data_IF_848439117770
#
_entry.id   IF_848439117770
#
_cell.length_a   1.000
_cell.length_b   1.000
_cell.length_c   1.000
_cell.angle_alpha   90.00
_cell.angle_beta   90.00
_cell.angle_gamma   90.00
#
_symmetry.space_group_name_H-M   'P 1'
#
loop_
_entity.id
_entity.type
_entity.pdbx_description
1 polymer ?
#
# COMPACT_ATOMS: atom_id res chain seq x y z
N UNK A 1 4.96 -12.35 1.07
CA UNK A 1 6.18 -12.73 1.60
C UNK A 1 6.50 -11.75 3.02
N UNK A 2 7.05 -13.13 3.93
CA UNK A 2 6.93 -12.00 5.64
C UNK A 2 8.21 -10.96 5.66
N UNK A 3 7.98 -10.21 6.75
CA UNK A 3 8.90 -9.15 6.88
C UNK A 3 10.34 -9.92 7.14
N UNK A 4 11.11 -9.94 6.28
CA UNK A 4 12.99 -9.79 6.85
C UNK A 4 13.43 -8.94 7.25
N UNK A 5 13.89 -10.04 8.40
CA UNK A 5 14.12 -8.92 10.15
C UNK A 5 15.61 -9.99 9.89
N UNK A 6 16.69 -9.24 10.02
CA UNK A 6 17.54 -9.91 10.63
C UNK A 6 18.07 -8.83 12.19
N UNK A 7 19.17 -8.88 13.32
CA UNK A 7 20.20 -8.24 14.11
C UNK A 7 21.37 -7.63 13.90
N UNK A 8 21.64 -6.08 14.31
CA UNK A 8 23.02 -5.67 14.10
C UNK A 8 23.90 -6.92 15.06
N UNK A 9 25.35 -7.21 14.35
CA UNK A 9 26.19 -7.87 15.34
C UNK A 9 26.77 -7.11 16.34
N UNK A 10 26.81 -5.58 15.75
CA UNK A 10 27.90 -4.92 16.59
C UNK A 10 26.95 -3.62 16.97
N UNK A 11 27.22 -2.60 17.85
CA UNK A 11 26.82 -1.32 17.79
C UNK A 11 27.74 -0.46 16.98
N UNK A 12 26.80 0.41 16.35
CA UNK A 12 27.27 2.01 15.65
C UNK A 12 26.79 3.14 16.30
N UNK A 13 27.57 4.14 15.85
CA UNK A 13 27.90 5.09 16.83
C UNK A 13 27.30 6.25 15.56
N UNK A 14 26.73 7.24 16.20
CA UNK A 14 26.45 8.45 15.13
C UNK A 14 27.34 9.33 14.27
N UNK A 15 28.52 9.07 14.36
CA UNK A 15 29.81 9.79 13.62
C UNK A 15 30.66 8.63 13.26
N UNK A 16 29.98 7.50 13.78
CA UNK A 16 30.99 6.02 12.86
C UNK A 16 30.93 6.30 11.11
N UNK A 17 31.95 6.06 10.07
CA UNK A 17 31.78 5.71 8.58
C UNK A 17 31.51 4.47 8.65
N UNK A 18 30.49 4.18 8.20
CA UNK A 18 30.14 3.10 8.06
C UNK A 18 29.61 2.05 6.40
N UNK A 19 30.87 1.66 6.31
CA UNK A 19 31.11 0.89 4.81
C UNK A 19 30.13 -0.60 4.27
N UNK A 20 30.25 -0.86 5.61
CA UNK A 20 29.94 -2.22 5.76
C UNK A 20 28.57 -2.52 7.26
N UNK A 21 27.87 -3.41 7.07
CA UNK A 21 26.72 -3.74 7.91
C UNK A 21 27.17 -4.83 8.62
N UNK A 22 27.34 -5.63 9.51
CA UNK A 22 27.66 -7.17 10.19
C UNK A 22 25.66 -7.40 10.74
N UNK A 23 25.50 -8.23 10.66
CA UNK A 23 24.39 -9.14 11.12
C UNK A 23 24.38 -10.46 11.63
N UNK A 24 23.43 -10.91 12.82
CA UNK A 24 23.58 -11.69 13.46
C UNK A 24 23.37 -13.07 12.48
N UNK A 25 21.78 -13.09 11.88
CA UNK A 25 21.16 -14.31 10.79
C UNK A 25 21.68 -13.82 9.06
N UNK A 26 21.18 -15.40 9.12
CA UNK A 26 21.52 -15.31 7.73
C UNK A 26 20.50 -14.35 6.59
N UNK A 27 21.41 -13.79 5.60
CA UNK A 27 21.07 -12.57 4.84
C UNK A 27 20.35 -13.15 3.06
N UNK A 28 20.36 -14.53 3.20
CA UNK A 28 20.25 -14.85 1.36
C UNK A 28 18.47 -14.60 1.35
N UNK A 29 17.62 -14.27 2.16
CA UNK A 29 16.79 -13.28 1.40
C UNK A 29 16.44 -12.23 1.48
N UNK A 30 17.35 -11.46 1.53
CA UNK A 30 17.62 -9.72 1.39
C UNK A 30 17.91 -9.96 -0.37
N UNK A 31 17.61 -9.13 -0.91
CA UNK A 31 17.93 -8.65 -2.60
C UNK A 31 19.40 -8.02 -2.31
N UNK A 32 19.97 -8.31 -3.56
CA UNK A 32 21.36 -7.60 -3.13
C UNK A 32 21.84 -6.65 -3.01
N UNK A 33 21.23 -5.43 -3.40
CA UNK A 33 21.34 -4.37 -3.50
C UNK A 33 19.89 -4.28 -3.17
N UNK A 34 19.90 -2.72 -2.22
CA UNK A 34 18.61 -1.99 -0.92
C UNK A 34 18.61 -1.21 -0.24
N UNK A 35 17.68 -1.35 0.52
CA UNK A 35 17.35 -0.09 2.07
C UNK A 35 17.02 -1.44 3.23
N UNK A 36 17.85 -0.91 4.02
CA UNK A 36 17.78 -1.23 5.16
C UNK A 36 17.06 -0.18 6.29
N UNK A 37 16.04 -0.23 7.71
CA UNK A 37 16.03 0.46 8.34
C UNK A 37 16.43 -0.02 9.43
N UNK A 38 17.17 0.92 10.55
CA UNK A 38 17.41 0.61 12.00
C UNK A 38 17.36 1.28 12.13
N UNK A 39 16.17 1.20 13.77
CA UNK A 39 15.51 2.09 14.36
C UNK A 39 14.99 3.28 13.66
N UNK A 40 15.18 4.96 13.46
CA UNK A 40 15.14 5.55 12.50
C UNK A 40 15.55 5.97 11.52
N UNK A 41 17.18 5.19 11.18
CA UNK A 41 18.18 5.57 10.24
C UNK A 41 17.71 4.64 8.69
N UNK A 42 17.48 4.81 7.81
CA UNK A 42 17.25 4.49 6.65
C UNK A 42 18.96 4.46 6.02
N UNK A 43 19.41 3.54 5.44
CA UNK A 43 20.57 3.25 5.21
C UNK A 43 20.38 2.29 3.64
N UNK A 44 21.05 2.77 2.53
CA UNK A 44 21.23 2.05 1.25
C UNK A 44 22.56 1.43 1.22
N UNK A 45 22.52 0.24 0.58
CA UNK A 45 23.54 -0.93 0.20
C UNK A 45 23.54 -1.65 -1.16
N UNK A 46 24.42 -1.33 -1.65
CA UNK A 46 25.23 -1.90 -3.24
C UNK A 46 25.02 -3.30 -3.50
N UNK A 47 25.34 -4.28 -2.64
CA UNK A 47 25.79 -5.76 -2.47
C UNK A 47 25.79 -6.29 -0.82
N UNK A 48 25.48 -7.61 -1.05
CA UNK A 48 25.75 -8.18 -0.10
C UNK A 48 26.45 -9.89 -0.15
N UNK A 49 26.84 -10.07 1.22
CA UNK A 49 27.62 -11.42 1.41
C UNK A 49 27.28 -12.32 2.14
N UNK A 50 26.51 -13.45 1.89
CA UNK A 50 25.50 -14.25 2.75
C UNK A 50 26.37 -15.10 3.38
N UNK A 51 27.39 -15.60 3.13
CA UNK A 51 28.92 -16.64 3.85
C UNK A 51 28.89 -15.45 5.22
N UNK A 52 29.54 -14.38 4.62
CA UNK A 52 30.11 -13.24 5.94
C UNK A 52 28.84 -12.81 6.61
N UNK A 53 27.01 -12.39 6.71
CA UNK A 53 26.26 -11.67 7.12
C UNK A 53 26.66 -10.72 7.04
N UNK A 54 26.51 -9.94 5.39
CA UNK A 54 27.35 -8.59 5.21
C UNK A 54 26.74 -8.14 4.29
N UNK A 55 26.42 -6.61 4.71
CA UNK A 55 25.74 -5.62 3.70
C UNK A 55 27.09 -5.03 3.26
N UNK A 56 27.19 -4.45 2.11
CA UNK A 56 28.43 -3.60 1.61
C UNK A 56 28.24 -2.40 0.32
N UNK A 57 28.62 -1.11 0.49
CA UNK A 57 28.31 -0.31 0.02
C UNK A 57 27.65 0.56 0.64
N UNK A 58 28.06 0.98 1.88
CA UNK A 58 26.44 1.16 2.73
C UNK A 58 26.47 2.66 2.84
N UNK A 59 25.42 3.14 2.72
CA UNK A 59 25.38 4.57 2.85
C UNK A 59 24.54 4.67 3.76
N UNK A 60 24.79 5.69 5.25
CA UNK A 60 23.94 6.21 6.08
C UNK A 60 23.11 7.41 5.57
N UNK A 61 21.88 7.55 6.72
CA UNK A 61 21.49 8.68 6.61
C UNK A 61 20.48 8.85 4.88
N UNK A 62 20.34 7.71 4.58
CA UNK A 62 19.71 8.06 3.77
C UNK A 62 17.72 8.31 3.58
N UNK A 63 17.82 8.57 2.53
CA UNK A 63 15.79 8.72 2.45
C UNK A 63 15.05 9.75 3.04
N UNK A 64 15.88 10.90 3.52
CA UNK A 64 15.72 11.93 4.52
C UNK A 64 15.71 11.45 6.12
N UNK A 65 16.24 10.57 6.08
CA UNK A 65 16.90 10.11 8.15
C UNK A 65 17.84 10.75 8.68
N UNK A 66 18.07 11.17 9.50
CA UNK A 66 19.62 11.28 9.84
C UNK A 66 20.29 10.23 10.81
N UNK A 67 21.48 10.33 10.87
CA UNK A 67 22.52 9.73 11.08
C UNK A 67 22.06 9.28 12.70
N UNK A 68 22.30 8.08 13.38
CA UNK A 68 21.80 7.69 14.71
C UNK A 68 22.81 6.94 15.23
N UNK A 69 22.65 6.83 16.56
CA UNK A 69 23.36 5.58 17.26
C UNK A 69 22.41 4.44 17.14
N UNK A 70 23.27 3.36 16.48
CA UNK A 70 22.26 1.98 17.36
C UNK A 70 22.94 0.91 17.89
N UNK A 71 22.55 0.00 18.89
CA UNK A 71 22.70 -0.82 19.61
C UNK A 71 22.94 -2.08 19.10
N UNK A 72 24.01 -2.86 19.13
CA UNK A 72 24.39 -4.39 19.05
C UNK A 72 22.67 -4.84 19.38
N UNK A 73 22.54 -5.67 18.46
CA UNK A 73 21.27 -6.70 18.11
C UNK A 73 20.17 -5.95 18.05
N UNK A 74 20.10 -4.64 17.58
CA UNK A 74 19.05 -3.61 16.93
C UNK A 74 18.51 -4.32 16.05
N UNK A 75 17.07 -4.29 15.88
CA UNK A 75 16.78 -4.95 14.23
C UNK A 75 16.98 -4.04 13.08
N UNK A 76 17.49 -4.89 12.03
CA UNK A 76 17.31 -5.00 10.53
C UNK A 76 16.42 -5.01 10.01
N UNK A 77 15.93 -4.02 9.14
CA UNK A 77 13.90 -4.40 8.55
C UNK A 77 14.91 -4.12 7.13
N UNK A 78 14.51 -4.90 6.09
CA UNK A 78 14.60 -4.58 4.67
C UNK A 78 13.27 -3.38 4.49
N UNK A 79 13.75 -2.64 3.80
CA UNK A 79 12.29 -1.97 3.10
C UNK A 79 12.01 -2.77 2.00
N UNK A 80 11.14 -2.90 1.57
CA UNK A 80 10.91 -3.76 0.28
C UNK A 80 10.44 -2.69 -1.02
N UNK A 81 9.62 -1.93 -0.09
CA UNK A 81 9.47 -0.66 -1.26
C UNK A 81 9.62 0.85 -0.70
N UNK A 82 10.17 1.64 -1.55
CA UNK A 82 10.23 3.08 -1.08
C UNK A 82 9.49 4.04 -1.72
N UNK A 83 8.52 4.99 -1.22
CA UNK A 83 7.46 5.52 -2.06
C UNK A 83 7.62 6.73 -1.02
N UNK A 84 7.53 7.86 -2.33
CA UNK A 84 7.78 8.94 -2.47
C UNK A 84 6.25 9.80 -2.36
N UNK A 85 5.86 10.44 -1.30
CA UNK A 85 4.39 11.52 -1.77
C UNK A 85 4.95 12.48 -1.46
N UNK A 86 4.65 13.50 -3.31
CA UNK A 86 4.88 14.67 -3.34
C UNK A 86 3.60 15.22 -3.30
N UNK A 87 3.05 16.26 -2.94
CA UNK A 87 2.25 17.32 -2.88
C UNK A 87 2.36 18.85 -2.93
N UNK A 88 1.67 19.65 -3.02
CA UNK A 88 1.72 20.64 -3.81
C UNK A 88 1.23 21.57 -4.17
N UNK A 89 0.53 21.26 -5.68
CA UNK A 89 -0.45 22.04 -6.48
C UNK A 89 -1.62 21.63 -6.04
N UNK A 90 -1.84 23.04 -5.76
CA UNK A 90 -2.88 23.42 -5.11
C UNK A 90 -4.18 23.52 -6.65
N UNK A 91 -3.93 23.28 -7.45
CA UNK A 91 -4.72 23.79 -8.55
C UNK A 91 -4.99 22.03 -9.33
N UNK A 92 -4.76 21.52 -9.02
CA UNK A 92 -4.41 20.11 -8.90
C UNK A 92 -6.46 19.56 -8.95
N UNK A 93 -6.65 19.37 -10.27
CA UNK A 93 -8.51 18.88 -9.80
C UNK A 93 -8.33 17.90 -9.13
N UNK A 94 -9.53 17.06 -8.63
CA UNK A 94 -9.21 15.79 -7.74
C UNK A 94 -9.27 14.98 -9.11
N UNK A 95 -8.84 13.65 -9.19
CA UNK A 95 -8.79 12.24 -9.31
C UNK A 95 -10.29 12.24 -9.66
N UNK A 96 -11.00 11.75 -10.76
CA UNK A 96 -12.42 10.64 -10.25
C UNK A 96 -12.10 9.85 -9.98
N UNK A 97 -13.13 9.67 -8.55
CA UNK A 97 -12.97 8.80 -7.76
C UNK A 97 -13.65 7.56 -8.66
N UNK A 98 -13.32 6.49 -8.85
CA UNK A 98 -14.03 4.96 -8.60
C UNK A 98 -13.98 4.32 -7.56
N UNK A 99 -15.07 3.89 -6.50
CA UNK A 99 -15.20 3.23 -5.98
C UNK A 99 -15.11 1.82 -6.19
N UNK A 100 -15.32 0.79 -7.18
CA UNK A 100 -14.84 -0.26 -7.17
C UNK A 100 -13.81 -0.89 -6.52
N UNK A 101 -12.86 0.13 -6.77
CA UNK A 101 -11.56 0.00 -5.87
C UNK A 101 -10.84 0.37 -4.63
N UNK A 102 -12.44 0.61 -4.01
CA UNK A 102 -11.97 0.97 -2.61
C UNK A 102 -11.06 0.16 -1.46
N UNK A 103 -10.21 0.27 -0.62
CA UNK A 103 -9.90 -0.81 0.33
C UNK A 103 -11.26 -1.45 1.35
N UNK A 104 -10.97 -2.79 1.52
CA UNK A 104 -12.35 -3.24 2.51
C UNK A 104 -11.38 -3.02 4.17
N UNK A 105 -11.46 -1.93 4.40
CA UNK A 105 -11.20 -1.49 5.81
C UNK A 105 -11.38 0.35 6.15
N UNK A 106 -11.93 0.71 7.16
CA UNK A 106 -12.31 1.79 7.28
C UNK A 106 -11.28 2.61 7.32
N UNK A 107 -11.17 3.75 6.82
CA UNK A 107 -9.86 4.74 6.67
C UNK A 107 -10.36 6.04 7.66
N UNK A 108 -9.41 5.83 8.66
CA UNK A 108 -9.35 7.64 9.86
C UNK A 108 -8.42 8.13 8.92
N UNK A 109 -9.13 9.41 7.78
CA UNK A 109 -8.64 9.97 7.55
C UNK A 109 -9.63 11.55 7.10
N UNK A 110 -8.90 12.64 7.22
CA UNK A 110 -9.39 13.97 7.32
C UNK A 110 -9.04 14.16 5.55
N UNK A 111 -9.04 13.59 4.70
CA UNK A 111 -9.04 13.44 3.42
C UNK A 111 -10.60 13.72 2.62
N UNK A 112 -10.97 14.39 2.02
CA UNK A 112 -12.37 14.63 1.44
C UNK A 112 -12.51 13.87 0.12
N UNK A 113 -11.26 13.64 -0.36
CA UNK A 113 -11.71 12.78 -2.01
C UNK A 113 -10.06 11.95 -1.91
N UNK A 114 -10.48 10.28 -2.48
CA UNK A 114 -9.44 9.60 -2.91
C UNK A 114 -9.92 9.16 -4.16
N UNK A 115 -8.25 8.33 -4.53
CA UNK A 115 -8.22 7.40 -5.85
C UNK A 115 -7.43 6.31 -5.63
N UNK A 116 -8.12 5.44 -5.93
CA UNK A 116 -7.76 3.74 -5.49
C UNK A 116 -6.89 3.47 -6.57
N UNK A 117 -6.12 3.29 -7.16
CA UNK A 117 -5.17 2.74 -8.47
C UNK A 117 -5.19 1.44 -8.55
N UNK A 118 -5.11 0.15 -7.39
CA UNK A 118 -5.64 -1.00 -7.67
C UNK A 118 -5.64 -1.79 -6.36
N UNK A 119 -6.70 -0.85 -5.23
CA UNK A 119 -7.19 -1.75 -3.69
C UNK A 119 -8.28 -3.24 -4.27
N UNK A 120 -8.70 -2.97 -5.14
CA UNK A 120 -9.96 -3.92 -5.35
C UNK A 120 -9.92 -4.59 -6.39
N UNK A 121 -10.52 -5.76 -6.65
CA UNK A 121 -10.81 -6.76 -7.88
C UNK A 121 -12.58 -6.17 -8.24
N UNK A 122 -12.52 -6.44 -9.71
CA UNK A 122 -13.83 -6.42 -10.12
C UNK A 122 -13.95 -7.93 -10.29
N UNK A 123 -14.85 -8.21 -9.09
CA UNK A 123 -15.59 -9.76 -9.20
C UNK A 123 -15.82 -10.51 -7.54
N UNK A 124 -15.99 -11.55 -7.73
CA UNK A 124 -16.45 -12.24 -6.51
C UNK A 124 -15.23 -13.20 -5.68
N UNK A 125 -13.86 -12.38 -5.88
CA UNK A 125 -12.54 -13.01 -5.47
C UNK A 125 -12.37 -11.91 -4.47
N UNK A 126 -12.75 -10.39 -4.15
CA UNK A 126 -12.04 -9.31 -3.47
C UNK A 126 -11.48 -9.85 -2.22
N UNK A 127 -10.22 -9.56 -1.52
CA UNK A 127 -9.78 -9.62 -0.43
C UNK A 127 -10.13 -8.76 0.68
N UNK A 128 -11.42 -8.98 1.54
CA UNK A 128 -11.76 -8.56 2.71
C UNK A 128 -13.82 -8.55 2.14
N UNK A 129 -13.53 -8.57 1.24
CA UNK A 129 -15.53 -9.12 0.78
C UNK A 129 -15.37 -10.43 1.36
N UNK A 130 -17.15 -11.51 1.15
CA UNK A 130 -17.46 -12.58 1.50
C UNK A 130 -17.95 -12.76 0.15
N UNK A 131 -17.37 -13.69 0.51
CA UNK A 131 -17.38 -14.81 -1.49
C UNK A 131 -17.91 -16.24 -0.90
N UNK A 132 -18.63 -16.48 -2.15
CA UNK A 132 -19.20 -17.65 -2.44
C UNK A 132 -18.19 -18.69 -2.33
N UNK A 133 -18.04 -19.91 -1.31
CA UNK A 133 -17.05 -21.42 -2.26
C UNK A 133 -17.85 -22.20 -2.42
N UNK A 134 -19.21 -22.62 -2.42
CA UNK A 134 -19.58 -23.75 -2.13
C UNK A 134 -21.13 -23.34 -2.44
N UNK A 135 -21.97 -24.21 -3.06
CA UNK A 135 -23.04 -24.48 -3.24
C UNK A 135 -23.58 -26.36 -3.99
N UNK A 136 -24.09 -26.84 -2.69
CA UNK A 136 -25.17 -27.84 -3.51
C UNK A 136 -26.36 -28.25 -2.83
N UNK A 137 -27.69 -28.35 -3.49
CA UNK A 137 -28.46 -28.83 -3.26
C UNK A 137 -29.53 -27.10 -3.57
N UNK A 138 -31.00 -26.86 -2.74
CA UNK A 138 -31.23 -25.63 -2.76
C UNK A 138 -30.70 -24.73 -1.81
N UNK A 139 -29.22 -23.96 -2.08
CA UNK A 139 -28.68 -23.25 -0.74
C UNK A 139 -28.51 -21.59 -1.65
N UNK A 140 -29.76 -20.95 -1.26
CA UNK A 140 -29.63 -19.24 -1.66
C UNK A 140 -28.83 -18.67 -0.30
N UNK A 141 -27.71 -17.68 -1.14
CA UNK A 141 -26.73 -16.69 -0.32
C UNK A 141 -28.01 -15.31 -0.05
N UNK A 142 -27.95 -15.14 1.10
CA UNK A 142 -28.78 -13.66 1.23
C UNK A 142 -27.58 -12.55 1.48
N UNK A 143 -28.11 -11.46 0.68
CA UNK A 143 -26.89 -10.47 0.33
C UNK A 143 -27.01 -9.17 1.42
N UNK A 144 -28.01 -9.02 2.20
CA UNK A 144 -28.85 -7.92 2.88
C UNK A 144 -29.81 -8.81 3.93
N UNK A 145 -30.12 -8.05 4.88
CA UNK A 145 -31.25 -7.69 5.86
C UNK A 145 -31.99 -9.02 4.81
N UNK A 146 -32.79 -10.25 5.39
CA UNK A 146 -34.01 -10.56 4.62
C UNK A 146 -35.04 -10.16 4.64
N UNK A 147 -35.37 -8.98 5.46
CA UNK A 147 -36.51 -8.17 5.67
C UNK A 147 -36.17 -6.67 4.89
N UNK A 148 -34.79 -6.29 4.15
CA UNK A 148 -34.68 -4.86 3.89
C UNK A 148 -33.27 -5.28 2.78
N UNK A 149 -33.64 -5.57 1.37
CA UNK A 149 -32.67 -5.40 0.15
C UNK A 149 -32.03 -4.20 0.19
N UNK A 150 -30.34 -4.96 0.68
CA UNK A 150 -29.42 -3.88 0.60
C UNK A 150 -28.00 -4.54 0.18
N UNK A 151 -26.97 -4.16 -0.76
CA UNK A 151 -26.28 -4.42 -1.31
C UNK A 151 -24.94 -5.84 -0.38
N UNK A 152 -24.29 -6.32 -1.64
CA UNK A 152 -23.60 -7.65 -1.38
C UNK A 152 -22.10 -7.44 -0.29
N UNK A 153 -21.75 -6.30 0.40
CA UNK A 153 -21.12 -5.83 1.73
C UNK A 153 -21.43 -5.93 2.85
N UNK A 154 -22.94 -6.24 3.28
CA UNK A 154 -23.18 -5.80 4.25
C UNK A 154 -23.83 -7.26 5.41
N UNK A 155 -24.50 -8.18 4.88
CA UNK A 155 -25.02 -9.09 5.82
C UNK A 155 -25.21 -10.48 4.61
N UNK A 156 -24.89 -11.83 5.24
CA UNK A 156 -24.67 -13.22 4.66
C UNK A 156 -25.51 -14.05 5.18
N UNK A 157 -26.46 -14.70 4.83
CA UNK A 157 -27.24 -15.46 5.30
C UNK A 157 -27.08 -17.12 4.15
N UNK A 158 -27.06 -18.19 4.56
CA UNK A 158 -27.60 -19.23 3.67
C UNK A 158 -29.08 -19.88 4.38
N UNK A 159 -29.68 -19.86 3.08
CA UNK A 159 -31.25 -20.57 2.97
C UNK A 159 -31.22 -21.57 2.36
N UNK A 160 -32.26 -22.74 2.99
CA UNK A 160 -32.22 -24.00 1.71
C UNK A 160 -33.55 -24.56 1.89
N UNK A 161 -34.12 -25.19 1.09
CA UNK A 161 -35.58 -25.55 1.10
C UNK A 161 -35.56 -27.32 0.58
N UNK A 162 -34.02 -28.11 0.60
CA UNK A 162 -33.76 -29.14 0.33
C UNK A 162 -32.66 -29.58 0.17
N UNK A 163 -32.06 -30.38 1.08
CA UNK A 163 -31.11 -30.99 1.17
C UNK A 163 -29.69 -30.29 0.58
N UNK A 164 -28.79 -29.57 1.00
CA UNK A 164 -28.10 -28.93 0.41
C UNK A 164 -26.59 -28.37 1.45
N UNK A 165 -25.49 -27.73 0.84
CA UNK A 165 -24.59 -27.05 1.85
C UNK A 165 -24.14 -25.90 1.23
N UNK A 166 -24.48 -24.61 2.16
CA UNK A 166 -23.62 -23.66 1.82
C UNK A 166 -22.56 -23.27 2.85
N UNK A 167 -21.46 -22.84 1.87
CA UNK A 167 -20.63 -21.88 2.66
C UNK A 167 -19.99 -20.42 1.40
N UNK A 168 -19.62 -19.63 2.97
CA UNK A 168 -19.44 -18.24 2.24
C UNK A 168 -18.10 -18.44 3.29
N UNK A 169 -17.27 -17.62 2.83
CA UNK A 169 -16.00 -16.97 3.26
C UNK A 169 -15.45 -15.69 3.16
N UNK A 170 -14.25 -14.94 4.08
CA UNK A 170 -13.38 -13.95 3.86
C UNK A 170 -12.16 -13.96 4.02
N UNK A 171 -11.48 -13.94 2.60
CA UNK A 171 -10.11 -14.23 2.11
C UNK A 171 -9.27 -13.03 2.30
N UNK A 172 -8.00 -12.93 3.33
CA UNK A 172 -6.94 -12.15 3.49
C UNK A 172 -6.01 -13.03 2.87
N UNK A 173 -4.77 -12.53 2.13
CA UNK A 173 -3.76 -12.70 1.81
C UNK A 173 -2.51 -12.31 2.89
N UNK A 174 -2.69 -11.36 3.21
CA UNK A 174 -1.50 -11.27 4.73
C UNK A 174 -1.84 -12.38 5.56
N UNK A 175 -2.82 -13.11 5.47
CA UNK A 175 -3.40 -14.53 6.31
C UNK A 175 -4.13 -13.85 7.49
N UNK A 176 -4.93 -14.64 8.11
CA UNK A 176 -5.83 -14.32 9.10
C UNK A 176 -5.94 -15.19 10.37
N UNK A 177 -5.15 -14.88 11.38
CA UNK A 177 -4.57 -14.93 12.52
C UNK A 177 -6.07 -15.74 13.67
N UNK A 178 -7.16 -14.42 13.38
CA UNK A 178 -8.61 -15.01 14.29
C UNK A 178 -9.37 -14.48 13.71
N UNK A 179 -10.63 -14.48 13.93
CA UNK A 179 -12.09 -13.71 13.61
C UNK A 179 -13.10 -13.85 14.64
N UNK A 180 -13.33 -12.34 14.85
CA UNK A 180 -14.20 -12.14 16.12
C UNK A 180 -15.69 -11.88 15.21
N UNK A 181 -16.78 -12.83 15.53
CA UNK A 181 -17.98 -12.63 15.40
C UNK A 181 -19.35 -11.77 16.38
N UNK A 182 -19.40 -11.25 15.75
CA UNK A 182 -20.94 -9.90 16.43
C UNK A 182 -22.21 -10.11 16.32
N UNK A 183 -23.20 -10.20 16.88
CA UNK A 183 -24.75 -10.04 16.28
C UNK A 183 -24.90 -11.29 15.21
N UNK A 184 -24.65 -11.89 15.35
CA UNK A 184 -24.60 -13.22 14.10
C UNK A 184 -26.41 -13.70 14.93
N UNK A 185 -26.82 -14.18 13.90
CA UNK A 185 -28.13 -15.10 13.93
C UNK A 185 -28.14 -16.90 13.85
N UNK A 186 -29.02 -17.69 14.02
CA UNK A 186 -29.35 -19.07 13.57
C UNK A 186 -30.72 -18.82 13.88
N UNK A 187 -31.52 -19.25 12.88
CA UNK A 187 -32.57 -19.62 12.46
C UNK A 187 -33.35 -20.87 11.97
N UNK A 188 -34.58 -21.59 12.56
CA UNK A 188 -34.90 -22.52 11.86
C UNK A 188 -36.50 -22.25 11.81
N UNK A 189 -37.43 -22.81 10.76
CA UNK A 189 -38.83 -22.49 10.70
C UNK A 189 -39.15 -23.55 11.48
N UNK A 190 -38.62 -25.21 11.50
CA UNK A 190 -38.89 -25.97 12.10
C UNK A 190 -37.38 -26.78 13.03
N UNK A 191 -37.32 -26.72 14.27
CA UNK A 191 -36.24 -26.99 15.46
C UNK A 191 -35.89 -28.31 14.98
N UNK A 192 -34.58 -28.48 14.41
CA UNK A 192 -34.06 -30.07 14.56
C UNK A 192 -34.75 -31.01 13.20
N UNK A 193 -35.29 -29.93 12.26
CA UNK A 193 -35.14 -31.25 11.08
C UNK A 193 -34.62 -30.62 9.53
N UNK A 194 -33.79 -29.82 9.53
CA UNK A 194 -33.19 -28.71 8.35
C UNK A 194 -31.83 -28.78 8.84
N UNK A 195 -31.69 -28.35 10.22
CA UNK A 195 -30.03 -27.96 10.51
C UNK A 195 -29.69 -29.30 10.83
N UNK A 196 -28.34 -29.54 9.91
CA UNK A 196 -27.47 -30.50 10.60
C UNK A 196 -26.32 -30.14 11.27
N UNK A 197 -25.92 -29.23 10.79
CA UNK A 197 -24.46 -28.60 11.26
C UNK A 197 -24.80 -27.11 10.66
N UNK A 198 -23.68 -25.84 11.84
CA UNK A 198 -23.59 -25.28 11.52
C UNK A 198 -21.94 -24.87 11.76
N UNK A 199 -21.09 -24.54 11.31
CA UNK A 199 -19.32 -24.24 11.56
C UNK A 199 -19.00 -23.35 11.13
N UNK A 200 -17.96 -22.23 12.05
CA UNK A 200 -16.76 -21.90 11.51
C UNK A 200 -15.75 -22.62 11.24
N UNK A 201 -15.31 -22.10 9.82
CA UNK A 201 -14.32 -22.42 8.93
C UNK A 201 -13.22 -21.75 8.69
N UNK A 202 -11.96 -22.45 8.50
CA UNK A 202 -10.39 -21.58 7.82
C UNK A 202 -10.00 -23.00 7.00
N UNK A 203 -9.38 -21.88 5.58
CA UNK A 203 -8.27 -22.83 4.99
C UNK A 203 -7.49 -22.29 4.77
N UNK A 204 -6.50 -22.11 4.55
CA UNK A 204 -4.81 -22.05 3.83
C UNK A 204 -4.87 -22.00 2.27
N UNK A 205 -6.11 -21.97 2.11
CA UNK A 205 -6.12 -22.68 -0.04
C UNK A 205 -5.88 -23.66 -0.31
N UNK A 206 -5.98 -24.59 0.84
CA UNK A 206 -5.17 -25.99 0.48
C UNK A 206 -6.21 -27.06 0.97
N UNK A 207 -6.14 -26.59 1.95
CA UNK A 207 -6.99 -27.37 3.31
C UNK A 207 -7.83 -26.39 3.92
N UNK A 208 -9.19 -26.98 4.10
CA UNK A 208 -10.37 -26.71 5.25
C UNK A 208 -10.40 -27.07 6.43
N UNK A 209 -10.14 -26.59 7.77
CA UNK A 209 -10.49 -26.71 8.83
C UNK A 209 -11.51 -26.84 9.45
N UNK A 210 -12.34 -27.23 10.23
CA UNK A 210 -13.40 -26.80 11.38
C UNK A 210 -13.05 -26.39 12.62
N UNK A 211 -12.81 -25.30 12.63
CA UNK A 211 -12.53 -24.58 14.04
C UNK A 211 -13.61 -24.38 15.31
N UNK A 212 -14.86 -24.15 14.95
CA UNK A 212 -16.08 -24.34 15.86
C UNK A 212 -17.68 -24.60 15.65
N UNK A 213 -18.15 -25.26 15.91
CA UNK A 213 -19.74 -25.72 15.91
C UNK A 213 -20.54 -23.94 16.01
N UNK A 214 -21.31 -23.74 15.17
CA UNK A 214 -22.35 -22.50 15.67
C UNK A 214 -23.51 -23.64 16.32
N UNK A 215 -23.99 -23.14 17.40
CA UNK A 215 -24.87 -23.93 18.03
C UNK A 215 -26.61 -23.42 17.19
N UNK A 216 -27.25 -24.78 16.97
CA UNK A 216 -28.37 -24.89 16.24
C UNK A 216 -29.73 -24.11 17.05
N UNK A 217 -30.86 -23.23 16.59
CA UNK A 217 -31.24 -23.10 16.95
C UNK A 217 -32.32 -23.81 17.54
N UNK A 218 -32.99 -23.39 18.54
CA UNK A 218 -33.89 -23.99 19.68
C UNK A 218 -35.21 -24.24 19.70
N UNK A 219 -35.55 -22.69 19.14
CA UNK A 219 -37.28 -22.03 18.98
C UNK A 219 -37.12 -22.10 17.70
N UNK A 220 -38.49 -22.75 17.21
CA UNK A 220 -39.12 -22.64 16.06
C UNK A 220 -39.22 -21.03 15.85
N UNK A 221 -39.25 -20.70 14.45
CA UNK A 221 -38.77 -19.85 13.84
C UNK A 221 -38.79 -18.58 14.64
N UNK A 222 -38.07 -18.32 15.40
CA UNK A 222 -37.48 -16.85 16.14
C UNK A 222 -35.58 -17.09 15.81
N UNK A 223 -35.08 -16.37 15.44
CA UNK A 223 -33.55 -16.08 15.46
C UNK A 223 -33.12 -15.75 16.55
N UNK A 224 -31.85 -16.73 16.69
CA UNK A 224 -31.34 -16.94 18.33
C UNK A 224 -29.68 -16.29 18.04
N UNK A 225 -28.91 -15.27 18.69
CA UNK A 225 -27.86 -14.71 18.64
C UNK A 225 -26.90 -16.21 18.92
N UNK A 226 -25.88 -15.56 17.84
CA UNK A 226 -24.45 -16.22 18.47
C UNK A 226 -23.34 -15.43 17.78
N UNK A 227 -21.98 -15.63 18.40
CA UNK A 227 -21.11 -15.00 18.30
C UNK A 227 -19.87 -15.36 19.39
N UNK A 228 -18.55 -15.06 18.80
CA UNK A 228 -17.44 -15.60 20.30
C UNK A 228 -15.82 -14.99 18.82
N UNK A 229 -15.09 -14.88 19.90
CA UNK A 229 -13.33 -14.96 19.43
C UNK A 229 -12.82 -15.90 18.84
N UNK A 230 -12.68 -16.62 17.59
CA UNK A 230 -12.46 -17.75 16.93
C UNK A 230 -10.44 -17.54 16.46
N UNK A 231 -9.74 -18.48 17.59
CA UNK A 231 -8.70 -18.31 16.76
C UNK A 231 -8.43 -19.81 15.90
N UNK A 232 -7.88 -19.14 14.54
CA UNK A 232 -7.78 -20.03 12.97
C UNK A 232 -6.36 -21.02 13.12
N UNK A 233 -6.56 -21.71 12.34
CA UNK A 233 -5.60 -23.07 11.84
C UNK A 233 -4.56 -22.24 11.27
N UNK A 234 -2.68 -22.59 12.13
CA UNK A 234 -1.69 -21.89 11.54
C UNK A 234 -1.91 -21.48 9.47
N UNK A 235 -1.41 -20.85 9.28
CA UNK A 235 -1.51 -20.66 7.91
C UNK A 235 -3.14 -20.36 7.24
N UNK A 236 -4.10 -20.10 7.68
CA UNK A 236 -5.03 -19.79 7.26
C UNK A 236 -5.43 -18.53 6.89
N UNK A 237 -5.53 -17.87 5.64
CA UNK A 237 -6.11 -17.10 4.40
C UNK A 237 -7.37 -17.01 4.24
N UNK A 238 -8.54 -17.50 4.65
CA UNK A 238 -9.78 -17.79 4.46
C UNK A 238 -10.61 -17.87 5.64
N UNK A 239 -11.47 -17.42 6.20
CA UNK A 239 -12.38 -17.75 7.37
C UNK A 239 -13.75 -17.75 6.54
N UNK A 240 -14.38 -18.11 7.17
CA UNK A 240 -16.12 -18.28 6.99
C UNK A 240 -17.01 -19.49 7.99
N UNK A 241 -18.30 -19.02 7.35
CA UNK A 241 -19.24 -19.86 8.17
C UNK A 241 -19.98 -20.94 6.79
N UNK A 242 -20.45 -22.06 7.16
CA UNK A 242 -20.88 -22.65 6.46
C UNK A 242 -22.19 -23.49 7.03
N UNK A 243 -23.10 -24.12 6.45
CA UNK A 243 -24.08 -24.30 6.96
C UNK A 243 -24.18 -25.85 6.08
N UNK A 244 -24.63 -26.70 7.39
CA UNK A 244 -25.40 -27.91 6.29
C UNK A 244 -26.48 -28.22 6.73
N UNK A 245 -27.50 -28.76 5.96
CA UNK A 245 -28.66 -28.74 5.98
C UNK A 245 -29.11 -30.66 5.34
N UNK A 246 -30.27 -31.41 6.05
CA UNK A 246 -30.78 -32.36 5.16
C UNK A 246 -32.28 -32.76 6.19
N UNK A 247 -33.12 -33.43 5.06
CA UNK A 247 -34.16 -33.45 5.78
C UNK A 247 -34.37 -35.08 5.94
N UNK A 248 -34.83 -35.49 7.27
CA UNK A 248 -35.42 -36.86 7.95
C UNK A 248 -37.01 -37.23 6.71
N UNK A 249 -36.96 -37.27 5.64
CA UNK A 249 -37.63 -37.92 5.36
C UNK A 249 -38.92 -36.95 4.58
N UNK A 250 -40.29 -37.16 4.27
CA UNK A 250 -41.29 -36.25 3.70
C UNK A 250 -41.30 -34.92 3.74
N UNK A 251 -41.14 -33.89 2.28
CA UNK A 251 -40.66 -32.72 1.97
C UNK A 251 -41.64 -31.72 3.06
N UNK A 252 -41.43 -31.60 4.13
CA UNK A 252 -41.98 -30.27 4.37
C UNK A 252 -41.07 -29.01 4.78
N UNK A 253 -41.88 -28.02 4.38
CA UNK A 253 -41.13 -27.05 3.90
C UNK A 253 -40.27 -26.27 5.08
N UNK A 254 -39.06 -26.74 5.35
CA UNK A 254 -38.55 -26.33 6.78
C UNK A 254 -37.14 -25.31 6.37
N UNK A 255 -37.08 -24.51 6.62
CA UNK A 255 -35.54 -23.62 6.55
C UNK A 255 -35.05 -23.22 7.52
N UNK A 256 -33.55 -23.20 7.30
CA UNK A 256 -32.50 -22.94 8.20
C UNK A 256 -31.66 -21.49 7.85
N UNK A 257 -30.81 -21.19 9.06
CA UNK A 257 -30.61 -20.04 8.27
C UNK A 257 -29.34 -19.96 9.65
N UNK A 258 -28.01 -19.58 8.87
CA UNK A 258 -26.87 -19.01 9.71
C UNK A 258 -26.58 -18.12 8.52
N UNK A 259 -26.42 -16.58 9.85
CA UNK A 259 -25.84 -15.29 9.60
C UNK A 259 -24.34 -15.15 10.17
N UNK A 260 -23.50 -14.58 10.15
CA UNK A 260 -22.58 -14.02 10.20
C UNK A 260 -23.10 -12.65 10.42
N UNK A 261 -22.95 -11.63 11.09
CA UNK A 261 -23.30 -10.39 11.73
C UNK A 261 -21.80 -9.43 11.32
N UNK A 262 -21.78 -8.87 12.32
CA UNK A 262 -20.32 -7.58 12.39
C UNK A 262 -18.78 -9.35 12.29
N UNK A 263 -17.96 -9.28 11.67
CA UNK A 263 -16.97 -9.66 11.17
C UNK A 263 -15.97 -9.09 11.89
N UNK A 264 -15.08 -8.87 12.82
CA UNK A 264 -12.92 -8.20 12.89
C UNK A 264 -12.61 -9.09 12.77
N UNK A 265 -11.38 -9.22 11.98
CA UNK A 265 -10.54 -10.51 11.65
C UNK A 265 -9.22 -9.48 12.04
N UNK A 266 -8.52 -10.67 12.35
CA UNK A 266 -6.95 -9.84 12.93
C UNK A 266 -5.86 -10.63 11.90
N UNK A 267 -5.56 -9.94 11.25
CA UNK A 267 -4.58 -10.29 10.53
C UNK A 267 -3.27 -10.70 10.78
N UNK A 268 -2.42 -11.73 10.05
CA UNK A 268 -1.59 -12.60 10.05
C UNK A 268 0.15 -11.82 10.23
N UNK A 269 0.73 -12.77 9.96
CA UNK A 269 2.50 -11.91 10.33
C UNK A 269 2.68 -11.59 8.73
N UNK A 270 2.29 -11.71 7.87
CA UNK A 270 2.55 -11.16 6.34
C UNK A 270 1.94 -9.53 6.45
N UNK A 271 0.81 -9.08 7.24
CA UNK A 271 0.86 -8.12 7.02
C UNK A 271 1.89 -6.58 6.79
N UNK A 272 1.87 -6.08 5.93
CA UNK A 272 3.26 -5.13 5.92
C UNK A 272 3.53 -4.14 6.70
N UNK A 273 4.17 -3.70 7.18
CA UNK A 273 5.03 -2.81 8.18
C UNK A 273 4.73 -1.52 7.40
N UNK A 274 4.75 0.10 7.65
CA UNK A 274 4.91 1.31 7.14
C UNK A 274 5.48 1.86 8.08
N UNK A 275 6.44 2.42 8.02
CA UNK A 275 7.44 3.74 8.21
C UNK A 275 6.93 4.95 7.82
N UNK A 276 6.88 6.37 8.10
CA UNK A 276 6.66 7.19 7.64
C UNK A 276 7.53 7.95 8.17
N UNK A 277 8.36 8.51 7.37
CA UNK A 277 9.56 9.64 7.66
C UNK A 277 9.10 11.07 7.81
N UNK A 278 9.75 11.87 8.46
CA UNK A 278 9.61 13.34 8.23
C UNK A 278 9.26 13.78 6.94
N UNK A 279 8.59 14.68 6.57
CA UNK A 279 8.04 15.71 5.51
C UNK A 279 9.31 16.27 5.10
N UNK A 280 9.64 16.28 3.81
CA UNK A 280 11.15 16.38 3.16
C UNK A 280 10.62 17.77 2.75
N UNK A 281 11.32 19.01 3.14
CA UNK A 281 10.88 20.30 2.11
C UNK A 281 11.37 19.90 0.75
N UNK A 282 10.57 20.30 -0.22
CA UNK A 282 10.73 19.78 -1.75
C UNK A 282 10.38 21.61 -2.25
N UNK A 283 10.88 21.68 -3.37
CA UNK A 283 10.49 23.31 -4.15
C UNK A 283 10.64 22.61 -5.99
N UNK A 284 9.30 22.93 -6.10
CA UNK A 284 8.73 22.78 -7.31
C UNK A 284 9.25 24.21 -8.22
N UNK A 285 10.66 24.26 -8.69
CA UNK A 285 11.19 25.11 -9.87
C UNK A 285 10.37 25.35 -10.62
N UNK A 286 9.52 26.32 -11.08
CA UNK A 286 8.54 26.56 -11.98
C UNK A 286 9.14 27.68 -13.04
N UNK A 287 10.03 28.39 -13.36
CA UNK A 287 10.59 29.27 -13.41
C UNK A 287 10.85 30.01 -14.57
N UNK A 288 10.66 31.14 -15.16
CA UNK A 288 10.99 31.42 -16.36
C UNK A 288 12.50 32.25 -16.60
N UNK A 289 13.10 32.07 -17.38
CA UNK A 289 14.59 32.92 -17.47
C UNK A 289 14.16 33.71 -18.67
N UNK A 290 14.02 34.60 -19.12
CA UNK A 290 14.18 35.91 -20.14
C UNK A 290 15.36 36.65 -19.92
N UNK A 291 15.78 36.28 -21.43
CA UNK A 291 16.28 37.04 -22.26
C UNK A 291 16.01 38.56 -22.39
N UNK A 292 16.03 39.39 -22.02
CA UNK A 292 14.72 40.83 -22.41
C UNK A 292 15.52 41.57 -23.67
N UNK A 293 17.01 41.64 -24.02
CA UNK A 293 17.59 41.86 -24.75
C UNK A 293 16.75 41.51 -26.34
N UNK A 294 16.66 39.86 -26.18
CA UNK A 294 16.62 38.80 -27.56
C UNK A 294 15.00 38.55 -27.70
N UNK A 295 14.13 38.90 -26.07
CA UNK A 295 13.11 38.52 -25.93
C UNK A 295 12.82 36.65 -25.64
N UNK A 296 14.15 35.99 -26.10
CA UNK A 296 14.31 34.57 -25.97
C UNK A 296 14.04 34.43 -24.57
N UNK A 297 12.66 32.86 -23.89
CA UNK A 297 13.14 32.62 -23.08
C UNK A 297 13.19 30.99 -22.98
N UNK A 298 13.35 30.71 -21.42
CA UNK A 298 13.15 29.30 -21.10
C UNK A 298 12.49 29.39 -20.08
N UNK A 299 11.78 28.23 -19.79
CA UNK A 299 10.46 27.75 -18.75
C UNK A 299 11.38 26.31 -18.47
N UNK A 300 11.75 26.45 -17.02
CA UNK A 300 12.45 25.28 -16.23
C UNK A 300 11.53 24.96 -15.25
N UNK A 301 11.34 23.79 -15.68
CA UNK A 301 10.09 22.74 -14.25
C UNK A 301 11.23 21.65 -14.01
N UNK A 302 11.27 21.60 -12.88
CA UNK A 302 12.12 20.73 -11.87
C UNK A 302 12.04 20.70 -10.41
N UNK A 303 11.65 19.62 -9.67
CA UNK A 303 11.08 19.30 -8.47
C UNK A 303 12.72 19.08 -7.60
N UNK A 304 13.01 19.72 -7.02
CA UNK A 304 14.29 19.56 -6.06
C UNK A 304 14.27 20.19 -4.75
N UNK A 305 15.35 19.66 -3.83
CA UNK A 305 15.37 20.39 -2.43
C UNK A 305 15.74 21.77 -2.45
N UNK A 306 15.59 22.10 -1.18
CA UNK A 306 15.81 23.64 -0.98
C UNK A 306 17.14 24.15 -0.85
N UNK A 307 18.68 24.34 -1.73
CA UNK A 307 19.77 25.15 -2.11
C UNK A 307 20.67 23.96 -2.77
N UNK A 308 19.62 22.90 -3.98
CA UNK A 308 20.07 22.66 -4.74
C UNK A 308 20.61 23.03 -6.10
N UNK A 309 21.30 23.06 -6.69
CA UNK A 309 21.68 23.45 -7.93
C UNK A 309 21.13 22.52 -9.34
N UNK A 310 20.76 22.98 -10.34
CA UNK A 310 20.15 22.91 -11.18
C UNK A 310 21.60 23.82 -12.41
N UNK A 311 21.91 22.99 -13.68
CA UNK A 311 22.97 23.35 -14.22
C UNK A 311 22.49 23.38 -15.62
N UNK A 312 22.15 24.39 -16.69
CA UNK A 312 21.62 24.20 -17.96
C UNK A 312 22.39 25.10 -18.52
N UNK A 313 22.94 23.99 -19.58
CA UNK A 313 24.24 24.69 -20.47
C UNK A 313 23.30 24.46 -21.62
N UNK A 314 22.85 26.13 -22.06
CA UNK A 314 22.61 26.06 -23.30
C UNK A 314 23.30 25.77 -25.00
N UNK A 315 24.53 25.55 -24.82
CA UNK A 315 25.18 25.46 -25.84
C UNK A 315 25.49 23.96 -26.16
N UNK A 316 26.05 23.58 -25.23
CA UNK A 316 26.08 21.43 -24.91
C UNK A 316 24.64 21.39 -24.97
N UNK A 317 23.53 21.61 -24.73
CA UNK A 317 22.19 21.36 -24.47
C UNK A 317 22.03 20.33 -23.97
N UNK A 318 22.35 20.77 -22.59
CA UNK A 318 22.57 19.65 -21.42
C UNK A 318 22.07 20.00 -19.80
N UNK A 319 21.09 19.63 -19.15
CA UNK A 319 20.36 19.81 -18.29
C UNK A 319 21.36 18.70 -17.17
N UNK A 320 21.20 19.66 -15.84
CA UNK A 320 22.17 18.03 -14.81
C UNK A 320 22.00 18.90 -13.71
N UNK A 321 21.30 18.17 -12.35
CA UNK A 321 21.26 18.04 -11.63
C UNK A 321 22.49 17.96 -10.85
N UNK A 322 23.40 19.36 -10.24
CA UNK A 322 25.06 19.19 -9.54
C UNK A 322 24.58 18.04 -7.86
N UNK A 323 23.49 17.53 -7.70
CA UNK A 323 23.74 17.35 -6.37
C UNK A 323 23.96 15.43 -6.60
N UNK A 324 23.03 15.04 -7.63
CA UNK A 324 23.65 13.67 -8.10
C UNK A 324 24.21 13.77 -9.71
N UNK A 325 24.21 14.27 -10.12
CA UNK A 325 24.65 14.79 -11.30
C UNK A 325 23.92 13.73 -12.60
N UNK A 326 22.81 13.93 -12.13
CA UNK A 326 21.53 13.17 -12.90
C UNK A 326 21.36 14.34 -14.16
N UNK A 327 21.32 13.61 -15.16
CA UNK A 327 20.54 14.04 -16.74
C UNK A 327 19.01 14.60 -15.91
N UNK A 328 19.04 16.06 -16.56
CA UNK A 328 17.32 16.54 -16.32
C UNK A 328 16.89 17.10 -17.71
N UNK A 329 17.23 16.75 -19.04
CA UNK A 329 17.24 17.53 -19.97
C UNK A 329 15.23 17.81 -19.96
N UNK A 330 14.33 17.28 -19.69
CA UNK A 330 13.01 17.18 -19.57
C UNK A 330 12.77 18.56 -18.66
N UNK A 331 13.47 19.06 -17.77
CA UNK A 331 13.37 20.52 -16.99
C UNK A 331 13.50 21.59 -18.06
N UNK A 332 13.81 21.55 -19.48
CA UNK A 332 13.96 22.72 -19.66
C UNK A 332 13.01 22.78 -20.96
N UNK A 333 12.19 23.61 -21.36
CA UNK A 333 11.58 24.13 -22.51
C UNK A 333 11.54 25.48 -23.34
N UNK A 334 11.85 25.57 -24.29
CA UNK A 334 12.11 26.95 -25.14
C UNK A 334 10.82 27.31 -25.05
N UNK A 335 10.67 28.35 -25.03
CA UNK A 335 9.31 29.34 -24.60
C UNK A 335 8.71 29.83 -26.14
N UNK A 336 8.29 29.65 -26.87
CA UNK A 336 7.73 30.12 -28.26
C UNK A 336 7.88 28.98 -29.12
N UNK A 337 8.47 27.90 -28.84
CA UNK A 337 8.58 26.77 -29.51
C UNK A 337 9.99 26.32 -29.63
N UNK A 338 10.31 25.01 -30.25
CA UNK A 338 11.10 24.69 -30.87
C UNK A 338 12.42 25.66 -31.45
N UNK A 339 13.66 25.57 -31.08
CA UNK A 339 14.77 26.90 -31.61
C UNK A 339 16.13 26.03 -31.50
N UNK A 340 16.98 26.67 -32.30
CA UNK A 340 18.07 25.68 -32.21
C UNK A 340 19.08 26.41 -31.01
N UNK A 341 19.08 27.31 -30.30
CA UNK A 341 19.75 28.15 -29.73
C UNK A 341 18.77 28.26 -28.39
N UNK A 342 18.72 28.43 -26.90
CA UNK A 342 18.17 28.04 -26.06
C UNK A 342 17.87 29.41 -25.36
N UNK A 343 19.03 30.51 -25.49
CA UNK A 343 18.97 31.33 -25.10
C UNK A 343 20.24 32.42 -25.26
N UNK A 344 20.14 33.06 -26.69
CA UNK A 344 21.21 33.61 -26.84
C UNK A 344 21.82 34.76 -26.29
N UNK A 345 23.02 34.97 -25.95
CA UNK A 345 24.16 36.63 -25.81
C UNK A 345 24.62 37.08 -26.83
N UNK A 346 23.35 38.39 -27.14
CA UNK A 346 24.26 39.33 -28.25
C UNK A 346 25.32 40.05 -27.30
N UNK A 347 25.94 40.22 -28.50
CA UNK A 347 27.04 41.68 -28.04
C UNK A 347 26.64 42.75 -26.93
N UNK A 348 27.19 43.11 -26.33
CA UNK A 348 26.85 43.96 -25.32
C UNK A 348 26.43 44.27 -23.98
N UNK A 349 25.60 44.97 -23.25
CA UNK A 349 24.78 44.66 -22.20
C UNK A 349 23.49 44.15 -21.91
N UNK A 350 23.31 42.77 -20.98
CA UNK A 350 22.05 41.57 -21.68
C UNK A 350 21.64 41.79 -20.07
N UNK A 351 20.56 41.72 -19.94
CA UNK A 351 19.32 41.80 -19.30
C UNK A 351 18.70 40.17 -18.73
N UNK A 352 19.36 39.54 -17.79
CA UNK A 352 18.35 38.32 -17.40
C UNK A 352 17.35 38.61 -16.95
N UNK A 353 15.85 38.28 -16.96
CA UNK A 353 15.01 38.33 -15.60
C UNK A 353 13.95 36.95 -15.61
N UNK A 354 14.23 36.63 -14.14
CA UNK A 354 13.88 35.04 -13.87
C UNK A 354 12.42 35.67 -12.98
N UNK A 355 11.79 34.89 -13.35
CA UNK A 355 10.13 35.12 -12.85
C UNK A 355 9.73 33.38 -12.44
N UNK A 356 9.37 33.66 -11.19
CA UNK A 356 9.35 31.95 -10.38
C UNK A 356 8.42 32.96 -9.43
N UNK A 357 7.09 31.54 -8.97
CA UNK A 357 5.87 31.92 -8.01
C UNK A 357 6.22 31.29 -6.78
N UNK A 358 6.83 31.95 -5.98
CA UNK A 358 7.06 31.01 -4.46
C UNK A 358 8.38 31.55 -3.94
N UNK A 359 9.57 31.82 -5.14
CA UNK A 359 10.83 31.71 -4.53
C UNK A 359 10.99 33.33 -4.13
N UNK A 360 11.39 32.78 -2.25
CA UNK A 360 12.07 33.55 -1.25
C UNK A 360 13.20 34.20 -1.91
N UNK A 361 14.30 33.44 -2.24
CA UNK A 361 15.83 33.86 -2.60
C UNK A 361 15.80 32.98 -3.64
N UNK A 362 16.36 33.40 -4.65
CA UNK A 362 17.32 32.45 -5.79
C UNK A 362 19.09 32.88 -5.79
N UNK A 363 20.23 31.97 -6.21
CA UNK A 363 21.03 33.05 -6.76
C UNK A 363 21.21 31.90 -8.18
N UNK A 364 21.64 33.08 -8.81
CA UNK A 364 21.61 32.95 -10.28
C UNK A 364 22.87 33.18 -10.90
N UNK A 365 24.07 32.14 -11.48
CA UNK A 365 25.20 32.36 -12.02
C UNK A 365 25.18 32.46 -13.58
N UNK A 366 25.58 33.20 -14.24
CA UNK A 366 25.67 32.84 -15.63
C UNK A 366 27.24 32.45 -16.09
N UNK A 367 27.19 32.04 -16.30
CA UNK A 367 29.19 31.23 -17.23
C UNK A 367 29.03 31.56 -18.76
N UNK A 368 29.86 32.16 -19.74
CA UNK A 368 29.47 32.57 -20.88
C UNK A 368 31.00 32.42 -21.60
N UNK A 369 31.37 31.67 -22.33
CA UNK A 369 32.59 31.51 -23.49
C UNK A 369 32.65 33.10 -24.74
N UNK A 370 33.58 33.91 -24.89
CA UNK A 370 33.90 34.26 -25.98
C UNK A 370 33.45 33.70 -27.30
N UNK A 371 32.84 33.79 -28.39
CA UNK A 371 33.35 33.34 -30.11
C UNK A 371 33.15 33.72 -30.67
N UNK A 372 34.58 33.46 -30.83
CA UNK A 372 35.84 34.29 -31.73
C UNK A 372 35.04 33.38 -33.74
N UNK A 373 34.65 33.80 -34.37
CA UNK A 373 34.33 33.53 -35.48
C UNK A 373 35.90 33.63 -36.34
N UNK A 374 36.30 32.32 -36.43
CA UNK A 374 37.86 32.51 -37.59
C UNK A 374 37.64 32.53 -38.92
#
# INVERSE_FOLDING_TARGET
MAQEVVTLAAAMLIGDAVETIDVNEDVSGFPNAGILLIGSEAFTYAAKNDSLKRFTGVSRAQKGTAAAGHSASADVEWIQHDVWMVYGNAAATAPSVDSNYEPVFNLTSYNTSWNYAYFGEDGLGRPGAWAKAFESGNVYFDTGDPWAKANVTVDNSVWDTKYGTGYMYIRNACGIHAALFTDGYTYETLVGRGWISGSIISSDGIIESVEAPVVAPTIDATPQSWGGMYFLSSGAIEVGIRLEVSFDGTPVASTAYLEAGVVVVTLGANTPAITVNAEQNNYLLAATITNEETGESILLTYTTGLNETLQVNTDLKTVTDLENGSNQFRAVDPVGGTRLHWLRMPTGDNVFRFDDVGTAGVTIGVEWEERRYS
#
